data_IF_760834361231
#
_entry.id   IF_760834361231
#
_cell.length_a   1.000
_cell.length_b   1.000
_cell.length_c   1.000
_cell.angle_alpha   90.00
_cell.angle_beta   90.00
_cell.angle_gamma   90.00
#
_symmetry.space_group_name_H-M   'P 1'
#
loop_
_entity.id
_entity.type
_entity.pdbx_description
1 polymer ?
#
# COMPACT_ATOMS: atom_id res chain seq x y z
N UNK A 1 -7.66 -4.25 -14.51
CA UNK A 1 -8.07 -3.29 -15.56
C UNK A 1 -6.67 -3.62 -16.13
N UNK A 2 -6.46 -2.37 -17.35
CA UNK A 2 -5.73 -2.15 -18.41
C UNK A 2 -4.80 -1.51 -17.47
N UNK A 3 -3.20 -1.30 -16.60
CA UNK A 3 -2.33 -0.39 -16.61
C UNK A 3 -2.31 1.13 -16.52
N UNK A 4 -2.26 2.01 -16.26
CA UNK A 4 -2.44 3.06 -17.13
C UNK A 4 -0.82 4.64 -16.40
N UNK A 5 -0.22 4.80 -16.72
CA UNK A 5 0.73 5.75 -16.17
C UNK A 5 -0.04 7.43 -16.34
N UNK A 6 0.48 8.05 -14.81
CA UNK A 6 -0.22 9.47 -14.49
C UNK A 6 0.98 10.06 -13.92
N UNK A 7 0.85 11.24 -14.84
CA UNK A 7 1.70 12.49 -14.75
C UNK A 7 1.09 13.29 -13.90
N UNK A 8 0.77 13.34 -12.94
CA UNK A 8 -0.08 13.60 -11.52
C UNK A 8 0.67 13.78 -10.39
N UNK A 9 0.59 14.13 -9.46
CA UNK A 9 0.93 14.29 -8.28
C UNK A 9 0.07 13.82 -7.30
N UNK A 10 0.04 12.20 -6.50
CA UNK A 10 -0.81 11.77 -5.70
C UNK A 10 0.08 12.10 -4.25
N UNK A 11 -0.38 12.34 -3.06
CA UNK A 11 -0.51 12.37 -1.95
C UNK A 11 -1.11 11.91 -0.85
N UNK A 12 -0.83 10.67 0.01
CA UNK A 12 -1.65 10.24 1.07
C UNK A 12 -1.04 10.15 2.05
N UNK A 13 -1.67 10.42 3.47
CA UNK A 13 -1.02 10.57 4.56
C UNK A 13 -1.83 9.06 5.02
N UNK A 14 -0.81 8.36 6.00
CA UNK A 14 -0.92 7.13 6.77
C UNK A 14 -0.29 7.21 8.02
N UNK A 15 -1.36 6.71 8.74
CA UNK A 15 -1.12 6.32 9.74
C UNK A 15 -0.72 4.46 10.52
N UNK A 16 0.39 4.74 10.81
CA UNK A 16 0.96 2.77 11.04
C UNK A 16 1.81 2.65 11.95
N UNK A 17 2.78 1.48 11.03
CA UNK A 17 3.68 1.29 12.15
C UNK A 17 4.40 0.39 11.06
N UNK A 18 6.00 0.59 10.81
CA UNK A 18 6.90 0.17 10.04
C UNK A 18 7.87 -1.25 10.65
N UNK A 19 8.32 -1.63 10.25
CA UNK A 19 9.32 -2.46 10.44
C UNK A 19 10.47 -2.84 8.92
N UNK A 20 11.16 -3.51 9.19
CA UNK A 20 12.33 -3.96 8.25
C UNK A 20 12.39 -5.25 7.97
N UNK A 21 11.80 -5.84 6.78
CA UNK A 21 11.02 -7.20 6.54
C UNK A 21 12.12 -8.37 6.68
N UNK A 22 12.17 -9.61 7.21
CA UNK A 22 12.98 -10.61 7.42
C UNK A 22 13.17 -11.13 6.01
N UNK A 23 14.04 -11.13 5.24
CA UNK A 23 14.07 -12.26 4.00
C UNK A 23 13.60 -13.44 4.05
N UNK A 24 14.29 -13.98 5.27
CA UNK A 24 13.35 -15.61 5.65
C UNK A 24 12.24 -16.15 5.61
N UNK A 25 10.96 -14.71 5.80
CA UNK A 25 9.54 -15.02 6.13
C UNK A 25 9.12 -14.35 4.33
N UNK A 26 7.87 -14.93 4.48
CA UNK A 26 6.82 -14.43 3.91
C UNK A 26 6.69 -12.70 4.13
N UNK A 27 6.60 -12.11 2.51
CA UNK A 27 5.78 -10.11 3.08
C UNK A 27 4.88 -10.03 3.75
N UNK A 28 3.71 -11.26 3.10
CA UNK A 28 2.51 -11.02 3.78
C UNK A 28 2.64 -11.68 5.51
N UNK A 29 3.05 -12.15 5.89
CA UNK A 29 3.53 -12.52 7.72
C UNK A 29 3.98 -11.20 8.37
N UNK A 30 4.78 -10.50 7.55
CA UNK A 30 5.51 -9.24 8.03
C UNK A 30 4.41 -7.79 7.87
N UNK A 31 3.39 -8.04 6.56
CA UNK A 31 2.29 -7.13 6.55
C UNK A 31 0.89 -7.07 7.40
N UNK A 32 0.66 -8.68 7.91
CA UNK A 32 -0.30 -9.11 8.60
C UNK A 32 0.41 -8.78 10.12
N UNK A 33 1.16 -8.82 10.41
CA UNK A 33 2.25 -8.47 12.38
C UNK A 33 1.71 -7.31 12.19
N UNK A 34 2.23 -6.05 11.24
CA UNK A 34 1.88 -4.71 10.78
C UNK A 34 0.15 -4.19 11.08
N UNK A 35 -0.22 -4.48 10.15
CA UNK A 35 -1.63 -4.87 10.50
C UNK A 35 -2.82 -4.88 11.74
N UNK A 36 -2.07 -5.84 12.31
CA UNK A 36 -2.89 -6.37 13.69
C UNK A 36 -2.58 -5.27 14.25
N UNK A 37 -1.19 -4.79 14.24
CA UNK A 37 -0.92 -3.58 15.43
C UNK A 37 -1.36 -2.53 15.10
N UNK A 38 -1.94 -2.17 13.77
CA UNK A 38 -2.69 -1.17 13.54
C UNK A 38 -4.11 -1.25 14.24
N UNK A 39 -4.57 -2.02 13.69
CA UNK A 39 -6.07 -2.54 14.06
C UNK A 39 -6.43 -2.55 15.33
N UNK A 40 -5.52 -2.98 16.68
CA UNK A 40 -5.37 -3.13 17.65
C UNK A 40 -5.12 -1.84 18.47
N UNK A 41 -4.68 -0.83 18.03
CA UNK A 41 -4.05 0.97 18.41
C UNK A 41 -6.01 1.39 18.15
N UNK A 42 -6.06 1.28 17.03
CA UNK A 42 -7.48 1.77 16.05
C UNK A 42 -8.70 1.61 16.90
N UNK A 43 -8.24 0.40 17.40
CA UNK A 43 -9.62 -0.04 18.11
C UNK A 43 -9.31 0.34 19.72
N UNK A 44 -8.54 0.45 20.06
CA UNK A 44 -8.20 0.82 21.58
C UNK A 44 -8.27 2.05 21.82
N UNK A 45 -8.03 3.02 21.14
CA UNK A 45 -7.75 4.49 20.73
C UNK A 45 -9.13 4.89 19.91
N UNK A 46 -10.25 4.35 19.84
CA UNK A 46 -11.61 4.52 18.79
C UNK A 46 -11.20 5.55 17.90
N UNK A 47 -10.18 4.97 16.98
CA UNK A 47 -9.81 6.22 15.97
C UNK A 47 -10.67 5.96 14.80
N UNK A 48 -11.18 7.04 14.45
CA UNK A 48 -11.92 7.38 13.53
C UNK A 48 -11.18 7.05 11.97
N UNK A 49 -11.42 6.47 10.86
CA UNK A 49 -10.73 5.63 9.94
C UNK A 49 -11.54 5.26 8.47
N UNK A 50 -11.10 5.67 7.54
CA UNK A 50 -11.75 5.49 6.16
C UNK A 50 -11.81 3.60 6.50
N UNK A 51 -10.88 2.37 6.64
CA UNK A 51 -11.55 1.40 6.92
C UNK A 51 -10.33 0.71 5.97
N UNK A 52 -9.52 1.42 5.09
CA UNK A 52 -8.35 0.99 3.74
C UNK A 52 -7.23 0.82 4.48
N UNK A 53 -6.36 -0.44 4.29
CA UNK A 53 -4.97 -0.68 4.56
C UNK A 53 -4.31 -0.75 3.05
N UNK A 54 -3.39 0.22 3.51
CA UNK A 54 -1.95 0.58 2.68
C UNK A 54 -0.83 -0.04 3.45
N UNK A 55 0.08 -0.36 2.24
CA UNK A 55 1.05 -0.85 2.49
C UNK A 55 2.39 -0.13 1.59
N UNK A 56 3.12 0.29 1.98
CA UNK A 56 4.27 0.89 1.34
C UNK A 56 5.53 0.34 1.10
N UNK A 57 6.38 -0.48 0.22
CA UNK A 57 7.79 -1.29 0.31
C UNK A 57 8.66 0.28 0.06
N UNK A 58 9.37 0.33 1.03
CA UNK A 58 10.35 1.52 0.92
C UNK A 58 11.79 0.71 0.51
N UNK A 59 13.04 1.47 0.74
CA UNK A 59 14.11 1.16 0.47
C UNK A 59 14.86 0.51 1.48
N UNK A 60 15.52 -0.44 1.75
CA UNK A 60 16.21 -1.17 2.42
C UNK A 60 15.30 -2.67 3.15
N UNK A 61 14.12 -2.80 2.23
CA UNK A 61 13.68 -3.77 2.58
C UNK A 61 12.52 -2.97 3.77
N UNK A 62 12.77 -2.20 4.51
CA UNK A 62 11.47 -1.33 4.74
C UNK A 62 10.21 -1.67 4.83
N UNK A 63 9.06 -2.25 5.46
CA UNK A 63 7.55 -1.88 5.10
C UNK A 63 6.78 -1.80 6.01
N UNK A 64 6.15 -0.12 5.29
CA UNK A 64 5.18 0.55 6.31
C UNK A 64 3.53 0.10 6.32
N UNK A 65 2.69 -0.59 7.22
CA UNK A 65 1.40 -1.08 6.98
C UNK A 65 0.80 0.14 7.37
N UNK A 66 -0.21 0.50 7.01
CA UNK A 66 -1.06 1.64 7.74
C UNK A 66 -2.44 1.65 7.45
N UNK A 67 -3.18 2.44 7.83
CA UNK A 67 -4.22 3.44 7.28
C UNK A 67 -4.74 4.76 7.15
N UNK A 68 -5.45 5.13 6.42
CA UNK A 68 -6.06 6.96 6.43
C UNK A 68 -7.24 6.96 7.85
N UNK A 69 -6.89 8.07 8.58
CA UNK A 69 -7.72 8.36 9.64
C UNK A 69 -8.32 9.42 8.67
N UNK A 70 -9.59 9.77 9.17
CA UNK A 70 -10.76 10.51 8.82
C UNK A 70 -10.37 12.32 9.48
N UNK A 71 -9.60 11.70 10.71
CA UNK A 71 -9.45 13.15 11.81
C UNK A 71 -7.66 12.91 12.42
N UNK A 72 -7.00 13.67 12.25
CA UNK A 72 -5.63 13.39 12.86
C UNK A 72 -5.74 12.93 14.14
N UNK A 73 -5.31 11.91 14.35
CA UNK A 73 -5.11 10.93 15.75
C UNK A 73 -4.52 12.05 17.11
N UNK A 74 -5.31 11.83 18.22
CA UNK A 74 -5.39 12.23 19.28
C UNK A 74 -3.54 12.33 19.74
N UNK A 75 -3.01 12.83 20.89
CA UNK A 75 -1.61 12.77 20.51
C UNK A 75 -0.88 11.32 22.01
N UNK A 76 -2.01 10.82 22.06
CA UNK A 76 -1.60 9.41 22.53
C UNK A 76 -1.76 8.41 21.89
N UNK A 77 -1.55 8.32 20.39
CA UNK A 77 -1.30 7.03 19.78
C UNK A 77 0.08 6.59 19.82
N UNK A 78 0.50 5.63 19.21
CA UNK A 78 1.15 4.56 18.78
C UNK A 78 1.69 4.64 17.21
N UNK A 79 0.36 5.32 16.60
CA UNK A 79 0.56 5.04 14.98
C UNK A 79 1.83 6.26 14.58
N UNK A 80 2.41 5.51 13.64
CA UNK A 80 3.70 6.74 13.00
C UNK A 80 2.87 7.19 11.98
N UNK A 81 2.93 8.95 11.80
CA UNK A 81 2.72 9.34 10.52
C UNK A 81 3.61 8.80 9.49
N UNK A 82 2.89 9.46 8.66
CA UNK A 82 3.52 8.76 6.99
C UNK A 82 2.91 9.61 5.93
N UNK A 83 3.46 10.71 5.33
CA UNK A 83 3.16 11.31 4.00
C UNK A 83 3.73 9.92 2.62
N UNK A 84 2.87 9.67 2.19
CA UNK A 84 3.60 8.90 0.68
C UNK A 84 3.30 9.85 -0.42
N UNK A 85 4.30 10.57 -1.31
CA UNK A 85 4.34 11.14 -2.60
C UNK A 85 4.54 10.36 -3.52
N UNK A 86 3.89 10.45 -4.48
CA UNK A 86 4.08 10.23 -5.80
C UNK A 86 4.01 11.00 -7.11
N UNK A 87 5.00 11.99 -7.15
CA UNK A 87 4.97 13.20 -8.09
C UNK A 87 4.25 12.59 -9.12
N UNK A 88 4.92 11.61 -9.71
CA UNK A 88 4.27 10.39 -11.01
C UNK A 88 4.63 9.16 -10.63
N UNK A 89 3.25 8.53 -11.68
CA UNK A 89 2.95 7.06 -11.12
C UNK A 89 2.10 6.19 -12.03
N UNK A 90 2.74 4.76 -12.38
CA UNK A 90 1.84 4.01 -12.65
C UNK A 90 0.77 3.30 -11.96
N UNK A 91 -0.13 2.95 -12.00
CA UNK A 91 -1.40 2.44 -11.18
C UNK A 91 -1.98 1.28 -12.46
N UNK A 92 -2.10 0.46 -11.37
CA UNK A 92 -3.00 -1.02 -11.78
C UNK A 92 -3.86 -1.52 -10.69
N UNK A 93 -5.16 -2.28 -11.08
CA UNK A 93 -5.90 -2.88 -10.37
C UNK A 93 -6.36 -4.10 -10.72
N UNK A 94 -6.09 -4.47 -9.63
CA UNK A 94 -6.24 -6.04 -9.35
C UNK A 94 -7.54 -6.39 -8.79
N UNK A 95 -8.41 -7.67 -9.57
CA UNK A 95 -9.38 -8.22 -8.73
C UNK A 95 -9.47 -9.36 -8.78
N UNK A 96 -9.48 -10.09 -7.47
CA UNK A 96 -9.82 -11.31 -7.65
C UNK A 96 -8.56 -11.58 -6.25
N UNK A 97 -8.15 -13.24 -6.44
CA UNK A 97 -7.39 -13.54 -5.44
C UNK A 97 -5.70 -13.10 -5.40
N UNK A 98 -5.40 -13.18 -3.81
CA UNK A 98 -3.83 -12.60 -3.83
C UNK A 98 -2.76 -13.01 -4.31
N UNK A 99 -2.70 -14.51 -4.93
CA UNK A 99 -2.25 -15.58 -5.42
C UNK A 99 -1.79 -15.26 -7.08
N UNK A 100 -3.23 -14.27 -7.73
CA UNK A 100 -2.98 -13.81 -9.09
C UNK A 100 -2.50 -12.02 -8.89
N UNK A 101 -1.63 -11.25 -7.89
CA UNK A 101 -1.39 -10.36 -7.60
C UNK A 101 -0.01 -9.79 -9.22
N UNK A 102 0.85 -10.96 -9.54
CA UNK A 102 1.80 -10.79 -10.18
C UNK A 102 1.46 -10.88 -11.47
N UNK A 103 0.39 -11.15 -12.08
CA UNK A 103 -0.26 -10.62 -13.23
C UNK A 103 -0.25 -9.25 -13.73
N UNK A 104 -0.74 -8.65 -12.40
CA UNK A 104 -0.86 -6.97 -11.98
C UNK A 104 0.22 -6.54 -12.00
N UNK A 105 1.37 -6.48 -11.52
CA UNK A 105 2.82 -6.29 -11.33
C UNK A 105 3.26 -6.55 -12.66
N UNK A 106 3.22 -7.82 -13.58
CA UNK A 106 3.96 -7.66 -14.53
C UNK A 106 3.12 -6.75 -15.61
N UNK A 107 2.18 -7.02 -15.54
CA UNK A 107 1.24 -5.57 -16.76
C UNK A 107 2.02 -4.44 -16.36
N UNK A 108 1.76 -4.23 -14.96
CA UNK A 108 2.20 -2.69 -14.41
C UNK A 108 4.06 -2.33 -15.19
N UNK A 109 4.47 -3.43 -14.98
CA UNK A 109 6.20 -3.45 -15.40
C UNK A 109 6.02 -3.53 -17.00
N UNK A 110 5.45 -4.05 -17.61
CA UNK A 110 4.71 -4.17 -19.01
C UNK A 110 4.99 -2.61 -19.90
N UNK A 111 3.93 -1.74 -19.09
CA UNK A 111 3.72 -0.70 -19.81
C UNK A 111 4.88 0.63 -19.36
N UNK A 112 5.82 0.25 -18.36
CA UNK A 112 6.52 1.27 -17.62
C UNK A 112 7.27 1.44 -18.33
N UNK A 113 8.05 -0.20 -18.80
CA UNK A 113 9.36 -0.56 -19.95
C UNK A 113 8.89 0.22 -20.98
N UNK A 114 7.80 0.22 -21.52
CA UNK A 114 7.32 0.44 -22.42
C UNK A 114 7.41 1.76 -23.08
N UNK A 115 7.23 2.57 -22.09
CA UNK A 115 7.01 4.25 -22.27
C UNK A 115 8.11 4.54 -21.50
N UNK A 116 9.30 3.86 -21.34
CA UNK A 116 10.62 4.15 -21.00
C UNK A 116 10.54 5.04 -19.74
N UNK A 117 9.83 4.87 -19.17
CA UNK A 117 9.86 5.29 -17.38
C UNK A 117 10.60 4.14 -16.79
N UNK A 118 10.76 4.50 -15.19
CA UNK A 118 11.99 3.73 -14.03
C UNK A 118 11.07 4.08 -13.45
N UNK A 119 10.47 2.75 -12.92
CA UNK A 119 10.21 2.98 -11.70
C UNK A 119 10.91 2.95 -10.00
N UNK A 120 11.22 3.91 -9.09
CA UNK A 120 11.55 4.26 -7.79
C UNK A 120 10.51 3.77 -6.78
N UNK A 121 11.14 3.61 -5.88
CA UNK A 121 10.75 3.56 -4.23
C UNK A 121 9.75 4.96 -3.57
N UNK A 122 8.75 4.70 -3.20
CA UNK A 122 7.84 4.16 -2.81
C UNK A 122 6.55 3.08 -3.84
N UNK A 123 6.58 1.56 -3.49
CA UNK A 123 5.88 1.08 -3.95
C UNK A 123 4.21 1.12 -3.19
N UNK A 124 3.20 1.21 -3.46
CA UNK A 124 2.10 1.63 -2.77
C UNK A 124 1.02 0.34 -3.41
N UNK A 125 0.67 -0.07 -2.01
CA UNK A 125 -0.71 -1.05 -2.27
C UNK A 125 -2.06 -0.66 -1.22
N UNK A 126 -2.95 -0.63 -2.23
CA UNK A 126 -4.20 -0.36 -1.14
C UNK A 126 -5.15 -1.38 -1.32
N UNK A 127 -5.31 -2.40 0.09
CA UNK A 127 -6.31 -3.45 -0.41
C UNK A 127 -7.79 -2.43 0.08
N UNK A 128 -8.64 -3.09 -1.00
CA UNK A 128 -9.97 -2.64 -0.72
C UNK A 128 -10.94 -3.18 0.67
N UNK A 129 -12.08 -3.26 0.44
CA UNK A 129 -12.92 -3.99 1.74
C UNK A 129 -12.63 -5.38 1.65
N UNK A 130 -12.28 -6.14 2.74
CA UNK A 130 -12.42 -7.51 3.09
C UNK A 130 -13.95 -8.24 2.34
N UNK A 131 -13.82 -9.20 1.81
CA UNK A 131 -14.95 -9.86 1.02
C UNK A 131 -14.49 -11.55 1.03
N UNK A 132 -15.44 -12.21 1.84
CA UNK A 132 -15.65 -13.92 1.70
C UNK A 132 -15.25 -14.23 0.46
N UNK A 133 -15.92 -13.89 -0.49
CA UNK A 133 -15.51 -14.23 -1.80
C UNK A 133 -13.94 -13.56 -2.46
N UNK A 134 -12.79 -14.21 -2.51
CA UNK A 134 -11.53 -14.18 -2.89
C UNK A 134 -11.85 -13.08 -4.92
N UNK A 135 -12.78 -13.61 -4.93
CA UNK A 135 -13.25 -13.31 -6.87
C UNK A 135 -13.52 -11.90 -6.67
N UNK A 136 -14.12 -11.19 -5.36
CA UNK A 136 -14.39 -9.58 -5.41
C UNK A 136 -13.25 -8.81 -4.57
N UNK A 137 -12.14 -9.63 -3.82
CA UNK A 137 -10.91 -8.97 -3.52
C UNK A 137 -10.25 -8.06 -4.05
N UNK A 138 -10.32 -6.81 -3.84
CA UNK A 138 -9.86 -5.44 -4.67
C UNK A 138 -8.11 -5.11 -4.35
N UNK A 139 -7.37 -4.59 -4.88
CA UNK A 139 -6.22 -4.56 -4.33
C UNK A 139 -5.86 -3.21 -5.98
N UNK A 140 -5.63 -1.91 -5.18
CA UNK A 140 -5.11 -1.24 -6.08
C UNK A 140 -3.53 -1.41 -5.86
N UNK A 141 -2.53 -1.04 -6.85
CA UNK A 141 -1.03 -0.91 -7.05
C UNK A 141 -0.59 0.42 -7.85
N UNK A 142 0.16 0.80 -7.04
CA UNK A 142 0.75 2.28 -7.64
C UNK A 142 2.39 1.91 -7.18
N UNK A 143 3.10 2.22 -8.80
CA UNK A 143 4.30 2.06 -8.90
C UNK A 143 5.27 3.77 -8.72
N UNK A 144 5.62 4.27 -7.46
CA UNK A 144 6.34 5.46 -8.44
C UNK A 144 6.89 5.14 -9.44
N UNK A 145 7.19 6.34 -10.42
CA UNK A 145 8.05 6.57 -11.22
C UNK A 145 8.86 7.52 -10.58
N UNK A 146 10.47 7.49 -11.40
CA UNK A 146 11.21 8.84 -11.90
C UNK A 146 10.52 9.98 -12.19
N UNK A 147 10.66 11.04 -11.41
CA UNK A 147 10.10 12.49 -11.85
C UNK A 147 11.43 12.68 -13.05
#
# INVERSE_FOLDING_TARGET
MEPIIFNQRKKVTLFGFSKTHDQNKAYGDTIFELLDKVWKEVSEKGLSHKGTNHVVYEDGDNIFAGIELLLPPNEDTLLEEKDVILEKYAYGKHVGPYSELERTYESIRSIVKSSGEHHELPLLEVYGHWNEDESKLETEIFYNLKA
#
